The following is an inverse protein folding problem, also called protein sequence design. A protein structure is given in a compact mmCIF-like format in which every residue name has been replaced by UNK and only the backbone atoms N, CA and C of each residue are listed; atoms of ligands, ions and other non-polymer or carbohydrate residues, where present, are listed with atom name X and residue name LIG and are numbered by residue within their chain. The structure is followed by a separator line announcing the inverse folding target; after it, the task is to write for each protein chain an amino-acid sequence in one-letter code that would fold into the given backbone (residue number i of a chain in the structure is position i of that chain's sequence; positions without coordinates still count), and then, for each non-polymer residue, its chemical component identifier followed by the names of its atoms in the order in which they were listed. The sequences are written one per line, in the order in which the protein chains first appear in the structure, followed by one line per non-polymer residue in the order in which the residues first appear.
data_IF_740804622254
#
_entry.id   IF_740804622254
#
_cell.length_a   1.000
_cell.length_b   1.000
_cell.length_c   1.000
_cell.angle_alpha   90.00
_cell.angle_beta   90.00
_cell.angle_gamma   90.00
#
_symmetry.space_group_name_H-M   'P 1'
#
loop_
_entity.id
_entity.type
_entity.pdbx_description
1 polymer ?
#
# COMPACT_ATOMS: atom_id res chain seq x y z
N UNK A 1 -0.03 6.62 -17.09
CA UNK A 1 0.27 5.21 -17.66
C UNK A 1 1.66 5.18 -18.52
N UNK A 2 1.74 6.11 -19.60
CA UNK A 2 2.87 6.34 -20.49
C UNK A 2 4.35 6.26 -19.84
N UNK A 3 4.31 7.42 -18.98
CA UNK A 3 5.32 7.68 -17.88
C UNK A 3 6.09 6.42 -17.49
N UNK A 4 5.37 5.56 -16.93
CA UNK A 4 5.80 3.99 -16.15
C UNK A 4 6.36 3.21 -16.93
N UNK A 5 5.83 2.91 -18.47
CA UNK A 5 6.30 2.35 -19.60
C UNK A 5 7.32 2.38 -19.77
N UNK A 6 7.61 4.10 -20.12
CA UNK A 6 9.22 4.99 -20.15
C UNK A 6 9.79 4.40 -19.18
N UNK A 7 9.64 4.51 -18.06
CA UNK A 7 10.33 4.26 -16.89
C UNK A 7 10.91 2.91 -16.67
N UNK A 8 10.03 1.70 -17.57
CA UNK A 8 10.51 0.36 -17.51
C UNK A 8 11.69 -0.19 -18.22
N UNK A 9 11.68 0.99 -19.10
CA UNK A 9 12.60 1.03 -20.24
C UNK A 9 14.01 1.07 -20.03
N UNK A 10 13.78 2.33 -19.37
CA UNK A 10 14.77 3.17 -18.61
C UNK A 10 15.90 2.24 -18.29
N UNK A 11 16.99 2.44 -18.63
CA UNK A 11 18.50 1.88 -18.69
C UNK A 11 19.15 3.20 -17.73
N UNK A 12 19.19 4.55 -17.94
CA UNK A 12 20.15 5.44 -17.18
C UNK A 12 19.14 5.94 -16.35
N UNK A 13 19.98 5.12 -14.41
CA UNK A 13 19.15 5.16 -13.41
C UNK A 13 18.88 6.66 -12.86
N UNK A 14 19.53 7.64 -13.26
CA UNK A 14 19.77 9.32 -13.31
C UNK A 14 18.29 9.60 -13.94
N UNK A 15 17.93 9.26 -14.96
CA UNK A 15 16.24 9.65 -15.75
C UNK A 15 15.40 8.96 -14.92
N UNK A 16 15.64 7.52 -14.42
CA UNK A 16 14.58 7.03 -13.64
C UNK A 16 14.27 6.98 -12.22
N UNK A 17 15.15 7.60 -11.67
CA UNK A 17 15.13 8.53 -10.44
C UNK A 17 14.36 9.71 -10.62
N UNK A 18 14.50 11.06 -11.38
CA UNK A 18 14.04 12.09 -12.02
C UNK A 18 12.26 11.73 -12.29
N UNK A 19 12.23 10.42 -13.06
CA UNK A 19 10.55 10.07 -13.08
C UNK A 19 10.22 10.06 -12.23
N UNK A 20 10.66 8.82 -10.95
CA UNK A 20 9.95 8.84 -9.99
C UNK A 20 10.02 10.13 -8.73
N UNK A 21 10.87 11.07 -8.71
CA UNK A 21 10.53 12.21 -8.07
C UNK A 21 9.77 13.22 -8.55
N UNK A 22 9.92 12.97 -9.95
CA UNK A 22 8.36 13.65 -10.42
C UNK A 22 6.92 13.37 -10.06
N UNK A 23 6.99 11.69 -10.15
CA UNK A 23 5.27 11.20 -9.41
C UNK A 23 4.95 11.33 -8.31
N UNK A 24 6.30 11.35 -7.81
CA UNK A 24 5.99 11.68 -5.83
C UNK A 24 5.81 12.85 -5.76
N UNK A 25 5.94 14.04 -6.50
CA UNK A 25 5.86 15.56 -6.35
C UNK A 25 4.58 15.83 -7.05
N UNK A 26 3.92 14.87 -7.46
CA UNK A 26 2.36 15.27 -8.14
C UNK A 26 1.48 15.63 -6.73
N UNK A 27 1.22 16.90 -6.91
CA UNK A 27 -0.10 17.33 -6.07
C UNK A 27 -1.54 17.28 -6.13
N UNK A 28 -2.05 16.74 -7.40
CA UNK A 28 -2.89 16.24 -7.54
C UNK A 28 -3.75 15.07 -7.21
N UNK A 29 -4.90 15.19 -6.25
CA UNK A 29 -5.08 14.29 -5.34
C UNK A 29 -6.14 12.64 -6.38
N UNK A 30 -6.09 13.09 -7.60
CA UNK A 30 -7.09 12.45 -8.27
C UNK A 30 -5.88 11.32 -9.25
N UNK A 31 -4.48 11.57 -8.62
CA UNK A 31 -3.54 10.55 -9.12
C UNK A 31 -3.18 9.48 -8.35
N UNK A 32 -3.73 9.36 -7.02
CA UNK A 32 -3.48 8.53 -5.90
C UNK A 32 -4.14 7.05 -6.74
N UNK A 33 -5.51 7.19 -7.20
CA UNK A 33 -5.78 6.14 -7.89
C UNK A 33 -5.23 5.33 -9.25
N UNK A 34 -4.75 6.14 -10.00
CA UNK A 34 -3.96 5.67 -10.63
C UNK A 34 -2.10 5.64 -10.84
N UNK A 35 -1.94 6.13 -9.05
CA UNK A 35 -0.73 5.38 -8.88
C UNK A 35 -1.08 4.06 -8.44
N UNK A 36 -1.99 3.70 -7.59
CA UNK A 36 -2.48 2.68 -7.24
C UNK A 36 -2.70 1.11 -8.08
N UNK A 37 -3.21 1.84 -8.95
CA UNK A 37 -3.62 0.75 -10.01
C UNK A 37 -2.31 0.78 -10.72
N UNK A 38 -1.40 1.27 -10.99
CA UNK A 38 0.14 1.03 -11.79
C UNK A 38 0.34 0.21 -10.77
N UNK A 39 0.61 -0.06 -9.24
CA UNK A 39 1.69 -0.12 -8.57
C UNK A 39 0.93 -2.20 -8.95
N UNK A 40 -0.32 -1.85 -8.70
CA UNK A 40 -0.89 -3.54 -8.43
C UNK A 40 -0.99 -4.35 -9.53
N UNK A 41 -0.77 -3.47 -11.21
CA UNK A 41 -0.43 -4.56 -12.32
C UNK A 41 1.04 -4.53 -12.68
N UNK A 42 1.96 -3.94 -11.86
CA UNK A 42 3.70 -4.24 -11.92
C UNK A 42 3.51 -5.70 -11.66
N UNK A 43 4.20 -6.29 -12.00
CA UNK A 43 4.77 -7.98 -11.89
C UNK A 43 5.93 -8.13 -11.54
N UNK A 44 6.92 -7.27 -11.66
CA UNK A 44 8.14 -7.18 -11.69
C UNK A 44 8.01 -6.70 -9.75
N UNK A 45 9.00 -7.55 -8.59
CA UNK A 45 8.40 -7.35 -7.36
C UNK A 45 9.29 -5.94 -7.14
N UNK A 46 10.36 -5.77 -7.99
CA UNK A 46 12.27 -4.80 -7.88
C UNK A 46 10.64 -3.73 -8.38
N UNK A 47 10.51 -3.80 -9.10
CA UNK A 47 9.71 -2.31 -9.80
C UNK A 47 7.88 -2.18 -8.83
N UNK A 48 7.87 -3.23 -8.29
CA UNK A 48 6.67 -2.92 -7.28
C UNK A 48 6.87 -1.88 -6.39
N UNK A 49 8.45 -2.18 -5.53
CA UNK A 49 8.99 -1.84 -4.63
C UNK A 49 9.62 -0.43 -4.64
N UNK A 50 9.89 -0.12 -6.41
CA UNK A 50 10.54 1.43 -6.56
C UNK A 50 8.72 2.35 -6.76
N UNK A 51 7.90 1.62 -6.80
CA UNK A 51 6.38 2.45 -7.16
C UNK A 51 5.89 2.53 -5.78
N UNK A 52 5.83 1.48 -4.96
CA UNK A 52 5.47 1.68 -3.33
C UNK A 52 6.61 3.09 -2.83
N UNK A 53 7.84 3.35 -2.90
CA UNK A 53 8.31 4.10 -2.37
C UNK A 53 7.93 5.54 -3.29
N UNK A 54 6.96 5.89 -4.62
CA UNK A 54 6.08 6.94 -4.70
C UNK A 54 5.75 7.17 -4.07
N UNK A 55 4.74 6.62 -3.51
CA UNK A 55 3.59 6.67 -2.38
C UNK A 55 4.02 7.16 -0.74
N UNK A 56 5.02 6.76 -0.21
CA UNK A 56 6.03 7.16 0.91
C UNK A 56 6.32 8.31 0.70
N UNK A 57 7.19 8.75 -0.23
CA UNK A 57 7.29 9.94 -0.78
C UNK A 57 6.69 11.20 -1.27
N UNK A 58 4.99 10.90 -1.44
CA UNK A 58 4.00 11.78 -1.83
C UNK A 58 3.45 12.49 -0.52
N UNK A 59 2.97 13.38 -1.34
CA UNK A 59 2.13 14.33 -0.03
C UNK A 59 0.44 13.87 -0.52
N UNK A 60 0.19 13.09 -1.30
CA UNK A 60 -1.44 12.68 -1.61
C UNK A 60 -1.96 12.14 -0.48
N UNK A 61 -3.08 11.90 -0.67
CA UNK A 61 -3.97 10.95 1.02
C UNK A 61 -4.13 10.03 0.32
N UNK A 62 -3.71 8.67 0.76
CA UNK A 62 -3.92 7.61 0.38
C UNK A 62 -4.63 6.85 1.30
N UNK A 63 -5.42 7.26 2.03
CA UNK A 63 -7.13 6.44 2.54
C UNK A 63 -7.70 5.83 2.39
N UNK A 64 -7.96 6.79 1.06
CA UNK A 64 -9.03 5.75 0.30
C UNK A 64 -8.60 4.42 -0.20
N UNK A 65 -7.79 4.00 -0.10
CA UNK A 65 -7.05 3.26 -1.15
C UNK A 65 -6.15 1.94 0.13
N UNK A 66 -6.85 2.07 0.94
CA UNK A 66 -5.82 1.23 2.30
C UNK A 66 -6.51 -0.23 2.14
N UNK A 67 -7.18 -0.75 1.85
CA UNK A 67 -7.29 -2.08 0.79
C UNK A 67 -6.63 -2.36 -0.01
N UNK A 68 -6.51 -1.50 -1.45
CA UNK A 68 -5.80 -2.40 -2.44
C UNK A 68 -3.98 -1.97 -1.68
N UNK A 69 -3.61 -1.46 -0.61
CA UNK A 69 -2.54 -1.33 -0.27
C UNK A 69 -2.48 -2.67 0.83
N UNK A 70 -3.33 -2.88 1.54
CA UNK A 70 -3.78 -4.34 2.23
C UNK A 70 -3.12 -5.14 1.78
N UNK A 71 -3.89 -5.27 0.00
CA UNK A 71 -4.14 -6.42 -0.66
C UNK A 71 -2.94 -6.67 -1.47
N UNK A 72 -1.71 -5.20 -1.41
CA UNK A 72 -0.59 -5.82 -2.01
C UNK A 72 0.37 -6.29 -1.25
N UNK A 73 0.51 -6.06 0.46
CA UNK A 73 0.87 -6.06 1.49
C UNK A 73 1.01 -8.42 1.49
N UNK A 74 -0.30 -8.36 1.63
CA UNK A 74 -0.79 -10.14 1.73
C UNK A 74 -0.04 -10.77 0.16
N UNK A 75 -0.43 -10.29 -1.29
CA UNK A 75 0.07 -10.91 -2.14
C UNK A 75 1.59 -11.05 -2.44
N UNK A 76 2.15 -9.42 -2.15
CA UNK A 76 3.74 -9.60 -1.63
C UNK A 76 4.50 -10.36 -1.87
N UNK A 77 6.06 -9.78 -1.26
CA UNK A 77 7.15 -10.59 -1.03
C UNK A 77 7.00 -9.26 0.91
N UNK A 78 8.05 -10.33 1.45
CA UNK A 78 7.95 -9.35 2.51
C UNK A 78 8.63 -8.07 2.49
N UNK A 79 9.62 -7.87 1.65
CA UNK A 79 9.61 -6.29 1.91
C UNK A 79 9.04 -5.59 1.57
N UNK A 80 7.88 -5.82 0.42
CA UNK A 80 6.06 -5.09 -0.03
C UNK A 80 5.42 -5.04 1.15
N UNK A 81 5.26 -6.15 1.75
CA UNK A 81 4.87 -6.19 3.62
C UNK A 81 5.11 -5.28 4.22
N UNK A 82 6.31 -5.17 4.52
CA UNK A 82 7.14 -3.99 5.17
C UNK A 82 7.12 -2.61 4.78
N UNK A 83 6.67 -2.21 3.28
CA UNK A 83 6.80 -1.17 2.89
C UNK A 83 5.21 -0.98 2.94
N UNK A 84 4.45 -1.56 2.63
CA UNK A 84 3.34 -1.18 3.11
C UNK A 84 2.36 -1.45 4.29
N UNK A 85 3.37 -1.86 5.33
CA UNK A 85 2.77 -1.79 6.64
C UNK A 85 3.26 -0.02 7.31
N UNK A 86 4.63 0.19 7.01
CA UNK A 86 5.17 2.16 6.75
C UNK A 86 4.09 2.93 6.30
N UNK A 87 3.67 2.58 5.22
CA UNK A 87 2.58 3.65 4.66
C UNK A 87 1.56 4.15 4.79
N UNK A 88 0.87 2.52 5.49
CA UNK A 88 -0.09 2.43 6.31
C UNK A 88 -0.51 3.01 7.93
N UNK A 89 0.40 3.36 8.38
CA UNK A 89 0.26 3.31 9.65
C UNK A 89 1.11 5.31 9.29
N UNK A 90 1.41 5.44 8.60
CA UNK A 90 1.82 6.98 8.41
C UNK A 90 0.38 7.51 7.40
N UNK A 91 0.20 6.83 6.73
CA UNK A 91 -1.42 7.47 6.75
C UNK A 91 -2.65 8.11 7.60
N UNK A 92 -3.31 9.37 7.00
CA UNK A 92 -3.74 10.72 7.44
C UNK A 92 -4.68 10.06 8.17
N UNK A 93 -5.75 9.21 7.46
CA UNK A 93 -6.99 8.82 8.00
C UNK A 93 -7.68 9.98 8.11
N UNK A 94 -8.78 9.69 8.67
CA UNK A 94 -9.75 8.50 9.07
C UNK A 94 -9.86 7.62 8.12
N UNK A 95 -10.16 6.12 8.26
CA UNK A 95 -10.62 4.90 7.26
C UNK A 95 -11.68 4.82 7.31
N UNK A 96 -12.39 4.63 5.63
CA UNK A 96 -13.63 4.52 5.38
C UNK A 96 -13.96 2.91 5.63
N UNK A 97 -14.83 2.54 6.89
CA UNK A 97 -15.32 1.08 6.96
C UNK A 97 -15.27 0.51 5.83
N UNK A 98 -15.91 0.65 4.85
CA UNK A 98 -15.45 -0.36 3.20
C UNK A 98 -14.10 -0.77 3.21
N UNK A 99 -12.91 0.05 3.43
CA UNK A 99 -11.85 0.10 3.21
C UNK A 99 -11.55 -0.90 4.77
N UNK A 100 -11.88 -0.85 5.58
CA UNK A 100 -11.60 -1.60 7.40
C UNK A 100 -12.12 -3.38 6.70
N UNK A 101 -13.20 -3.30 6.44
CA UNK A 101 -13.96 -4.52 5.96
C UNK A 101 -13.50 -5.24 5.15
N UNK A 102 -13.11 -4.59 4.16
CA UNK A 102 -12.18 -5.22 3.01
C UNK A 102 -10.84 -5.64 3.51
N UNK A 103 -10.04 -5.04 4.07
CA UNK A 103 -8.47 -4.75 4.48
C UNK A 103 -8.80 -6.01 5.25
N UNK A 104 -9.64 -6.29 6.32
CA UNK A 104 -9.98 -7.78 6.92
C UNK A 104 -9.80 -8.76 5.98
N UNK A 105 -11.01 -8.80 5.20
CA UNK A 105 -11.14 -9.86 4.23
C UNK A 105 -9.85 -10.69 3.84
N UNK A 106 -8.47 -9.89 2.97
CA UNK A 106 -7.46 -9.97 2.69
C UNK A 106 -6.96 -10.55 3.39
N UNK A 107 -6.98 -9.80 4.91
CA UNK A 107 -5.59 -10.26 6.05
C UNK A 107 -6.17 -12.07 6.36
N UNK A 108 -7.72 -11.76 6.75
CA UNK A 108 -8.08 -13.38 7.15
C UNK A 108 -8.00 -14.55 5.83
N UNK A 109 -8.02 -14.18 4.61
CA UNK A 109 -7.65 -14.83 3.92
C UNK A 109 -6.02 -15.24 3.91
N UNK A 110 -5.17 -14.40 3.62
CA UNK A 110 -3.81 -14.59 3.91
C UNK A 110 -3.51 -15.72 4.84
N UNK A 111 -4.06 -15.38 6.58
CA UNK A 111 -3.73 -15.85 7.47
C UNK A 111 -4.26 -17.43 7.68
N UNK A 112 -5.23 -17.40 7.56
CA UNK A 112 -6.11 -18.88 6.56
C UNK A 112 -5.05 -19.99 5.95
N UNK A 113 -4.00 -18.88 4.83
CA UNK A 113 -3.65 -19.99 4.05
C UNK A 113 -2.07 -19.53 3.74
N UNK A 114 -1.51 -19.18 4.72
CA UNK A 114 -0.22 -18.55 4.86
C UNK A 114 1.00 -20.03 4.64
N UNK A 115 2.04 -18.95 4.27
CA UNK A 115 3.25 -20.34 4.65
C UNK A 115 3.78 -19.66 6.02
N UNK A 116 3.88 -21.07 7.26
CA UNK A 116 4.35 -20.44 8.29
C UNK A 116 5.95 -20.58 7.79
N UNK A 117 6.57 -20.91 6.71
CA UNK A 117 8.22 -20.65 6.83
C UNK A 117 8.52 -19.56 6.26
N UNK A 118 7.52 -17.98 5.85
CA UNK A 118 7.92 -17.07 5.80
C UNK A 118 7.38 -16.14 6.82
N UNK A 119 8.11 -16.49 7.72
CA UNK A 119 7.94 -15.90 8.73
C UNK A 119 8.44 -14.35 9.24
N UNK A 120 9.25 -13.68 8.29
CA UNK A 120 9.33 -12.28 7.91
C UNK A 120 7.84 -11.49 7.66
N UNK A 121 7.39 -12.31 6.17
CA UNK A 121 6.13 -11.92 5.90
C UNK A 121 5.15 -12.17 6.96
N UNK A 122 5.04 -13.41 7.59
CA UNK A 122 3.55 -13.63 8.31
C UNK A 122 3.70 -12.23 9.65
N UNK A 123 4.94 -11.82 10.19
CA UNK A 123 5.42 -11.24 10.92
C UNK A 123 4.44 -9.42 10.60
N UNK A 124 5.18 -8.86 9.54
CA UNK A 124 4.45 -7.97 9.17
C UNK A 124 3.15 -7.75 8.93
N UNK A 125 2.65 -8.80 7.96
CA UNK A 125 1.00 -9.37 7.72
C UNK A 125 -0.20 -8.85 9.02
N UNK A 126 0.49 -9.61 9.91
CA UNK A 126 0.00 -9.79 11.37
C UNK A 126 0.22 -8.34 11.94
N UNK A 127 1.14 -7.65 11.82
CA UNK A 127 1.47 -6.45 12.14
C UNK A 127 0.44 -5.37 11.62
N UNK A 128 0.25 -5.52 10.27
CA UNK A 128 -0.96 -4.76 9.60
C UNK A 128 -2.15 -5.08 10.19
N UNK A 129 -2.52 -6.37 10.28
CA UNK A 129 -3.96 -7.05 10.51
C UNK A 129 -4.35 -6.39 12.58
N UNK A 130 -3.31 -6.19 13.25
CA UNK A 130 -3.40 -5.76 14.49
C UNK A 130 -3.47 -3.79 14.05
N UNK A 131 -3.19 -3.36 13.63
CA UNK A 131 -3.64 -2.09 13.35
C UNK A 131 -5.04 -1.64 12.70
N UNK A 132 -5.56 -2.24 11.42
CA UNK A 132 -6.40 -2.60 11.33
C UNK A 132 -7.56 -2.68 11.68
N UNK A 133 -7.44 -3.82 12.97
CA UNK A 133 -8.09 -4.10 13.89
C UNK A 133 -8.54 -3.02 14.99
N UNK A 134 -7.04 -2.28 15.43
CA UNK A 134 -7.14 -0.89 16.21
C UNK A 134 -8.03 0.20 15.44
N UNK A 135 -7.77 0.63 14.09
CA UNK A 135 -8.72 1.22 13.28
C UNK A 135 -10.19 1.07 13.57
N UNK A 136 -10.33 -0.04 13.27
CA UNK A 136 -11.81 -0.85 13.21
C UNK A 136 -12.51 -0.09 15.14
N UNK A 137 -11.83 -1.06 15.93
CA UNK A 137 -12.91 -0.66 17.39
C UNK A 137 -12.47 0.76 17.48
N UNK A 138 -11.57 1.86 17.11
CA UNK A 138 -12.00 3.11 17.15
C UNK A 138 -13.15 3.79 16.50
N UNK A 139 -13.53 3.25 15.24
CA UNK A 139 -14.75 3.33 14.50
C UNK A 139 -16.12 3.44 15.46
N UNK A 140 -15.74 1.97 15.64
CA UNK A 140 -16.92 1.49 16.81
C UNK A 140 -17.38 2.35 17.76
N UNK A 141 -16.36 2.97 18.97
CA UNK A 141 -16.32 3.63 19.75
C UNK A 141 -17.21 5.04 19.18
N UNK A 142 -16.33 5.40 18.39
CA UNK A 142 -16.94 6.75 17.87
C UNK A 142 -18.18 6.71 17.66
N UNK A 143 -18.74 5.93 17.30
CA UNK A 143 -20.18 5.89 16.60
C UNK A 143 -20.90 5.81 17.95
N UNK A 144 -20.67 5.39 19.14
CA UNK A 144 -21.40 5.59 20.39
C UNK A 144 -21.61 6.74 21.07
N UNK A 145 -20.62 7.95 20.73
CA UNK A 145 -20.24 8.78 21.51
C UNK A 145 -21.39 10.08 20.09
N UNK A 146 -21.58 9.31 19.06
CA UNK A 146 -22.69 10.48 18.45
C UNK A 146 -24.19 10.56 19.14
#
# INVERSE_FOLDING_TARGET
TELFEIYRKQRNTEVKKKILEFVSNIQKQEAAAEIIRLIEKEENPILKQEFLAVIWNSKLDFSAHLADIVSIAVHGDFMQALDCLTIIENMPGPFEEHQLLESQLYLKDYLDNRNEGETQKNHFVSEIALYIKEQNEGIDADLLFE
#
